data_IF_473278134797
#
_entry.id   IF_473278134797
#
_cell.length_a   1.000
_cell.length_b   1.000
_cell.length_c   1.000
_cell.angle_alpha   90.00
_cell.angle_beta   90.00
_cell.angle_gamma   90.00
#
_symmetry.space_group_name_H-M   'P 1'
#
loop_
_entity.id
_entity.type
_entity.pdbx_description
1 polymer ?
#
# COMPACT_ATOMS: atom_id res chain seq x y z
N UNK A 1 -20.67 -9.92 10.64
CA UNK A 1 -18.75 -10.38 10.36
C UNK A 1 -18.89 -9.41 9.53
N UNK A 2 -18.96 -7.84 9.44
CA UNK A 2 -18.80 -7.16 8.44
C UNK A 2 -17.59 -6.41 8.22
N UNK A 3 -16.62 -6.31 7.09
CA UNK A 3 -15.49 -5.47 6.48
C UNK A 3 -14.12 -7.06 6.76
N UNK A 4 -14.36 -7.46 5.41
CA UNK A 4 -13.31 -8.22 4.96
C UNK A 4 -12.72 -8.78 5.45
N UNK A 5 -12.47 -9.48 6.47
CA UNK A 5 -11.75 -10.64 7.35
C UNK A 5 -10.43 -9.90 8.08
N UNK A 6 -10.27 -10.74 9.45
CA UNK A 6 -9.42 -10.13 10.65
C UNK A 6 -8.29 -9.16 9.91
N UNK A 7 -7.73 -9.44 9.12
CA UNK A 7 -6.60 -8.83 8.29
C UNK A 7 -6.65 -7.84 7.38
N UNK A 8 -7.74 -7.40 7.15
CA UNK A 8 -7.84 -6.53 6.29
C UNK A 8 -7.76 -5.06 6.42
N UNK A 9 -7.53 -4.63 7.56
CA UNK A 9 -7.51 -3.56 7.79
C UNK A 9 -5.81 -3.08 8.28
N UNK A 10 -4.92 -4.11 8.37
CA UNK A 10 -3.73 -3.76 8.60
C UNK A 10 -3.25 -3.42 7.22
N UNK A 11 -2.03 -2.28 7.56
CA UNK A 11 -1.08 -1.58 6.56
C UNK A 11 -0.22 -2.33 6.26
N UNK A 12 0.60 -2.66 5.11
CA UNK A 12 1.87 -3.87 5.12
C UNK A 12 2.83 -2.90 4.75
N UNK A 13 4.02 -3.14 5.31
CA UNK A 13 4.65 -1.76 5.53
C UNK A 13 6.30 -2.49 5.21
N UNK A 14 7.11 -2.11 3.55
CA UNK A 14 8.58 -2.58 2.70
C UNK A 14 9.23 -1.47 3.07
N UNK A 15 10.04 -1.59 3.37
CA UNK A 15 10.95 -0.57 3.70
C UNK A 15 12.08 -1.20 4.51
N UNK A 16 12.94 -2.26 4.15
CA UNK A 16 14.04 -2.78 4.75
C UNK A 16 15.10 -2.33 4.86
N UNK A 17 15.53 -1.22 4.06
CA UNK A 17 16.67 -0.54 4.44
C UNK A 17 16.46 0.58 5.11
N UNK A 18 17.22 0.85 6.01
CA UNK A 18 17.26 1.70 7.39
C UNK A 18 16.01 1.92 8.09
N UNK A 19 15.91 3.14 8.65
CA UNK A 19 14.62 3.14 9.72
C UNK A 19 12.99 3.52 9.16
N UNK A 20 12.64 3.23 7.88
CA UNK A 20 11.99 3.93 7.40
C UNK A 20 10.75 2.64 7.72
N UNK A 21 10.95 1.77 7.59
CA UNK A 21 10.04 0.51 8.27
C UNK A 21 9.75 0.95 9.62
N UNK A 22 10.46 0.96 10.51
CA UNK A 22 10.40 1.02 12.05
C UNK A 22 9.54 2.03 12.38
N UNK A 23 9.87 3.49 11.57
CA UNK A 23 9.31 4.61 12.41
C UNK A 23 7.80 4.59 11.49
N UNK A 24 7.25 4.00 10.19
CA UNK A 24 6.19 4.10 9.60
C UNK A 24 5.29 2.96 10.80
N UNK A 25 6.00 2.08 10.84
CA UNK A 25 5.27 1.05 11.93
C UNK A 25 4.96 1.93 13.24
N UNK A 26 5.63 2.51 13.75
CA UNK A 26 5.14 3.17 15.32
C UNK A 26 4.33 4.23 14.78
N UNK A 27 4.68 5.11 14.10
CA UNK A 27 3.47 6.28 13.60
C UNK A 27 2.25 5.54 13.47
N UNK A 28 1.97 4.63 12.98
CA UNK A 28 0.80 3.72 12.40
C UNK A 28 -0.23 3.35 13.57
N UNK A 29 0.54 2.29 13.97
CA UNK A 29 0.53 1.80 15.32
C UNK A 29 -0.15 2.70 16.30
N UNK A 30 0.76 4.00 16.33
CA UNK A 30 0.69 5.15 18.09
C UNK A 30 -0.82 5.69 17.56
N UNK A 31 -0.99 5.63 15.62
CA UNK A 31 -2.35 6.21 15.24
C UNK A 31 -3.81 5.32 15.35
N UNK A 32 -3.96 3.91 15.86
CA UNK A 32 -4.39 2.65 15.91
C UNK A 32 -4.59 2.18 14.79
N UNK A 33 -3.64 2.16 13.49
CA UNK A 33 -3.47 1.22 12.40
C UNK A 33 -2.44 0.26 13.07
N UNK A 34 -2.95 -1.00 12.74
CA UNK A 34 -1.81 -2.33 12.74
C UNK A 34 -0.97 -2.03 11.44
N UNK A 35 0.47 -1.99 11.55
CA UNK A 35 1.08 -1.86 10.68
C UNK A 35 1.89 -3.16 10.86
N UNK A 36 2.14 -3.92 9.72
CA UNK A 36 3.25 -5.40 9.68
C UNK A 36 4.02 -4.61 9.07
N UNK A 37 5.64 -5.05 9.27
CA UNK A 37 6.83 -4.68 8.17
C UNK A 37 6.94 -6.35 7.58
N UNK A 38 7.13 -5.87 6.17
CA UNK A 38 7.40 -6.60 5.13
C UNK A 38 9.05 -6.91 4.67
N UNK A 39 9.39 -8.15 4.68
CA UNK A 39 11.11 -8.27 4.27
C UNK A 39 11.36 -7.65 3.14
N UNK A 40 9.91 -8.80 2.21
CA UNK A 40 10.99 -8.19 0.67
C UNK A 40 9.54 -8.22 -0.23
N UNK A 41 9.35 -8.13 -1.83
CA UNK A 41 8.71 -7.91 -2.14
C UNK A 41 7.56 -9.21 -1.95
N UNK A 42 8.16 -10.65 -2.26
CA UNK A 42 7.19 -11.57 -1.85
C UNK A 42 6.69 -11.98 -0.77
N UNK A 43 7.52 -11.18 0.35
CA UNK A 43 7.05 -11.37 2.04
C UNK A 43 5.31 -10.65 1.27
N UNK A 44 5.90 -9.17 0.72
CA UNK A 44 4.42 -8.48 0.85
C UNK A 44 3.81 -9.01 -0.42
N UNK A 45 3.74 -9.80 -1.26
CA UNK A 45 2.76 -10.03 -1.81
C UNK A 45 1.73 -11.21 -1.44
N UNK A 46 2.64 -12.01 -0.57
CA UNK A 46 1.78 -13.16 0.55
C UNK A 46 0.91 -12.96 1.11
N UNK A 47 1.59 -11.90 2.05
CA UNK A 47 0.63 -10.99 2.79
C UNK A 47 -0.61 -10.61 2.74
N UNK A 48 -0.35 -9.62 1.39
CA UNK A 48 -1.43 -8.52 0.38
C UNK A 48 -2.43 -9.99 0.27
N UNK A 49 -2.24 -11.18 -0.25
CA UNK A 49 -2.96 -12.43 -0.94
C UNK A 49 -3.73 -13.21 0.54
N UNK A 50 -3.23 -12.65 1.55
CA UNK A 50 -3.65 -13.42 2.60
C UNK A 50 -4.93 -12.10 3.22
N UNK A 51 -4.55 -10.83 2.81
CA UNK A 51 -5.86 -9.64 3.14
C UNK A 51 -4.70 -8.43 3.49
N UNK A 52 -5.07 -7.24 3.20
CA UNK A 52 -4.62 -6.09 4.09
C UNK A 52 -5.20 -4.48 3.15
N UNK A 53 -5.44 -3.54 4.19
CA UNK A 53 -5.74 -2.63 3.64
C UNK A 53 -5.50 -1.90 2.60
N UNK A 54 -3.92 -2.05 2.66
CA UNK A 54 -3.08 -0.69 1.60
C UNK A 54 -1.37 -1.82 1.73
N UNK A 55 -0.62 -1.38 1.17
CA UNK A 55 0.98 -1.35 0.94
C UNK A 55 1.80 0.31 1.47
N UNK A 56 2.15 0.33 2.81
CA UNK A 56 3.56 1.11 2.12
C UNK A 56 4.93 0.77 1.90
N UNK A 57 5.39 1.27 0.58
CA UNK A 57 6.72 0.55 0.17
C UNK A 57 7.40 1.89 -0.37
N UNK A 58 8.82 1.63 -0.03
CA UNK A 58 9.65 2.50 -0.59
C UNK A 58 10.09 2.03 -2.08
N UNK A 59 10.37 3.97 -2.47
CA UNK A 59 9.97 3.09 -4.20
C UNK A 59 11.24 2.68 -4.43
N UNK A 60 12.87 2.56 -4.23
CA UNK A 60 13.57 1.89 -4.51
C UNK A 60 13.46 -0.14 -4.97
N UNK A 61 12.59 -0.16 -3.59
CA UNK A 61 11.79 -1.63 -3.77
C UNK A 61 11.35 -1.86 -4.99
N UNK A 62 10.52 -0.95 -5.17
CA UNK A 62 9.58 -0.84 -6.85
C UNK A 62 10.62 -1.00 -8.05
N UNK A 63 11.49 0.09 -7.83
CA UNK A 63 12.14 0.08 -9.10
C UNK A 63 13.75 -0.94 -9.12
N UNK A 64 13.88 -0.96 -8.40
CA UNK A 64 14.92 -2.45 -8.35
C UNK A 64 14.46 -4.07 -8.06
N UNK A 65 13.15 -3.74 -7.67
CA UNK A 65 12.38 -5.24 -7.83
C UNK A 65 11.93 -5.79 -8.50
N UNK A 66 11.79 -7.32 -8.94
CA UNK A 66 10.82 -7.93 -10.25
C UNK A 66 9.45 -7.78 -10.06
N UNK A 67 8.53 -7.04 -10.69
CA UNK A 67 7.78 -6.51 -10.57
C UNK A 67 6.55 -7.32 -11.16
N UNK A 68 7.27 -8.52 -11.46
CA UNK A 68 6.01 -9.70 -12.46
C UNK A 68 5.22 -10.44 -11.89
N UNK A 69 5.28 -10.71 -11.00
CA UNK A 69 4.33 -11.32 -9.71
C UNK A 69 3.43 -10.56 -9.33
N UNK A 70 3.91 -9.21 -8.80
CA UNK A 70 2.66 -8.25 -8.44
C UNK A 70 1.86 -7.72 -9.34
N UNK A 71 2.37 -7.96 -10.66
CA UNK A 71 1.45 -7.33 -12.10
C UNK A 71 0.65 -8.21 -12.01
N UNK A 72 0.86 -9.29 -12.00
CA UNK A 72 -0.01 -10.14 -12.08
C UNK A 72 -1.22 -10.27 -11.05
N UNK A 73 -0.73 -10.34 -9.75
CA UNK A 73 -1.32 -10.16 -8.29
C UNK A 73 -2.36 -9.04 -9.04
N UNK A 74 -2.26 -7.82 -9.25
CA UNK A 74 -2.75 -6.80 -9.29
C UNK A 74 -3.89 -6.64 -10.60
N UNK A 75 -3.66 -7.45 -11.71
CA UNK A 75 -4.62 -7.82 -12.97
C UNK A 75 -5.30 -8.66 -12.69
N UNK A 76 -5.03 -9.49 -11.85
CA UNK A 76 -5.88 -10.55 -11.05
C UNK A 76 -7.29 -10.20 -10.02
N UNK A 77 -7.01 -8.51 -9.78
CA UNK A 77 -7.58 -8.66 -8.73
C UNK A 77 -9.45 -8.24 -9.29
N UNK A 78 -10.34 -8.66 -8.20
CA UNK A 78 -11.56 -9.20 -8.94
C UNK A 78 -12.08 -7.32 -9.61
N UNK A 79 -12.99 -7.08 -10.07
CA UNK A 79 -13.57 -5.39 -10.42
C UNK A 79 -13.82 -4.65 -9.42
N UNK A 80 -14.72 -5.28 -8.32
CA UNK A 80 -14.63 -4.32 -6.94
C UNK A 80 -13.54 -4.03 -6.63
N UNK A 81 -12.10 -4.60 -6.37
CA UNK A 81 -10.76 -4.31 -5.83
C UNK A 81 -9.89 -3.46 -6.73
N UNK A 82 -9.52 -2.99 -5.85
CA UNK A 82 -8.14 -1.60 -6.65
C UNK A 82 -7.49 -1.08 -5.14
N UNK A 83 -6.18 -2.29 -4.91
CA UNK A 83 -5.43 -2.22 -3.52
C UNK A 83 -4.80 -0.95 -3.72
N UNK A 84 -4.95 -0.12 -2.62
CA UNK A 84 -4.03 1.22 -2.67
C UNK A 84 -2.87 0.91 -2.09
N UNK A 85 -1.62 1.40 -3.45
CA UNK A 85 0.02 1.53 -2.65
C UNK A 85 0.29 2.81 -2.37
N UNK A 86 1.02 3.22 -1.08
CA UNK A 86 1.81 4.49 -1.20
C UNK A 86 3.10 4.44 -1.12
N UNK A 87 3.53 4.87 -2.10
CA UNK A 87 5.26 5.07 -2.11
C UNK A 87 5.99 5.98 -1.53
N UNK A 88 6.74 5.68 -0.67
CA UNK A 88 7.67 6.76 0.42
C UNK A 88 8.70 7.03 -1.21
N UNK A 89 9.25 7.93 -1.88
CA UNK A 89 9.80 8.50 -2.48
C UNK A 89 10.92 9.52 -1.73
N UNK A 90 12.13 9.54 -2.55
CA UNK A 90 13.15 10.53 -1.86
C UNK A 90 12.90 11.87 -2.62
N UNK A 91 13.41 12.67 -1.76
CA UNK A 91 13.58 14.68 -1.90
C UNK A 91 14.00 14.33 -3.53
N UNK A 92 13.23 15.08 -4.26
CA UNK A 92 13.85 15.11 -5.75
C UNK A 92 13.25 15.22 -7.02
N UNK A 93 12.48 14.58 -7.24
CA UNK A 93 11.31 13.89 -7.70
C UNK A 93 10.18 13.99 -7.85
N UNK A 94 9.44 15.57 -8.30
CA UNK A 94 8.04 16.13 -8.90
C UNK A 94 7.52 14.78 -9.81
N UNK A 95 6.27 14.32 -9.27
CA UNK A 95 5.77 12.88 -9.88
C UNK A 95 5.59 13.40 -11.22
N UNK A 96 5.45 14.97 -10.96
CA UNK A 96 5.15 15.13 -13.30
C UNK A 96 6.81 15.52 -13.68
N UNK A 97 7.44 15.54 -13.27
CA UNK A 97 9.01 15.30 -13.98
C UNK A 97 9.64 13.55 -13.79
N UNK A 98 9.45 12.76 -12.99
CA UNK A 98 9.51 11.92 -12.99
C UNK A 98 9.15 10.71 -13.33
N UNK A 99 10.24 10.21 -14.37
CA UNK A 99 9.79 8.76 -15.40
C UNK A 99 9.31 7.55 -14.55
N UNK A 100 10.32 7.58 -13.18
CA UNK A 100 10.17 6.14 -12.54
C UNK A 100 8.60 6.23 -11.36
N UNK A 101 7.97 7.69 -11.37
CA UNK A 101 6.71 7.62 -10.36
C UNK A 101 5.58 7.65 -11.85
N UNK A 102 5.86 7.95 -12.90
CA UNK A 102 4.63 7.74 -13.94
C UNK A 102 4.70 6.40 -14.36
N UNK A 103 5.92 5.11 -14.56
CA UNK A 103 5.89 3.70 -14.70
C UNK A 103 5.38 3.11 -13.45
N UNK A 104 5.47 3.26 -12.22
CA UNK A 104 4.48 3.02 -10.93
C UNK A 104 3.13 3.89 -11.18
N UNK A 105 2.73 4.68 -11.28
CA UNK A 105 1.57 4.74 -11.39
C UNK A 105 0.86 3.96 -12.56
N UNK A 106 1.26 3.51 -13.52
CA UNK A 106 0.57 2.66 -14.58
C UNK A 106 0.79 1.15 -14.07
N UNK A 107 1.89 0.90 -13.48
CA UNK A 107 2.20 -0.70 -13.15
C UNK A 107 0.74 -0.78 -11.91
N UNK A 108 1.23 0.34 -10.65
CA UNK A 108 0.59 0.25 -9.41
C UNK A 108 -1.21 -0.11 -9.61
N UNK A 109 -1.56 0.98 -10.60
CA UNK A 109 -3.07 1.62 -10.95
C UNK A 109 -3.12 2.82 -9.36
N UNK A 110 -4.01 2.13 -8.38
CA UNK A 110 -3.74 2.88 -7.27
C UNK A 110 -2.80 3.33 -6.35
N UNK A 111 -1.92 4.24 -6.47
CA UNK A 111 -0.97 4.77 -6.04
C UNK A 111 -0.96 6.01 -5.38
N UNK A 112 -0.70 6.49 -4.42
CA UNK A 112 0.34 7.63 -4.21
C UNK A 112 1.55 7.76 -3.22
N UNK A 113 1.97 9.18 -3.57
CA UNK A 113 3.23 9.34 -2.81
C UNK A 113 3.64 9.99 -1.94
N UNK A 114 4.60 9.78 -0.75
CA UNK A 114 4.82 11.02 0.25
C UNK A 114 6.37 10.40 0.28
N UNK A 115 6.64 12.03 0.15
CA UNK A 115 8.26 12.35 0.03
C UNK A 115 9.25 12.39 1.48
N UNK A 116 10.12 11.37 1.54
CA UNK A 116 10.58 11.46 2.69
C UNK A 116 11.85 12.86 2.54
N UNK A 117 12.11 13.24 3.86
CA UNK A 117 11.03 12.85 4.75
C UNK A 117 9.52 13.82 4.85
N UNK A 118 9.24 12.61 6.01
CA UNK A 118 7.70 13.12 5.87
C UNK A 118 7.18 13.34 6.96
N UNK A 119 6.11 14.10 7.66
CA UNK A 119 5.58 14.20 8.61
C UNK A 119 4.55 13.10 9.10
N UNK A 120 4.79 12.67 10.49
CA UNK A 120 3.90 11.88 10.79
C UNK A 120 2.65 11.73 10.69
N UNK A 121 1.59 12.64 10.62
CA UNK A 121 0.36 13.51 10.51
C UNK A 121 0.22 13.36 8.78
N UNK A 122 0.99 13.51 8.26
CA UNK A 122 0.94 13.11 6.13
C UNK A 122 0.44 11.57 6.29
N UNK A 123 1.68 10.80 7.04
CA UNK A 123 1.71 9.46 7.11
C UNK A 123 0.10 8.74 7.30
N UNK A 124 -0.07 9.48 8.63
CA UNK A 124 -1.50 9.02 9.07
C UNK A 124 -2.47 9.58 8.41
N UNK A 125 -2.66 10.48 7.47
CA UNK A 125 -3.71 10.94 6.65
C UNK A 125 -3.65 10.19 5.46
N UNK A 126 -2.75 9.72 4.87
CA UNK A 126 -2.92 9.06 4.29
C UNK A 126 -2.98 7.88 3.93
N UNK A 127 -2.81 6.92 5.00
CA UNK A 127 -3.09 5.83 5.45
C UNK A 127 -4.95 5.54 5.60
N UNK A 128 -5.00 6.49 6.33
CA UNK A 128 -6.61 6.79 7.00
C UNK A 128 -7.44 6.99 5.14
N UNK A 129 -6.97 7.91 4.94
CA UNK A 129 -7.58 7.40 3.40
C UNK A 129 -7.81 6.19 2.51
N UNK A 130 -6.34 5.71 2.50
CA UNK A 130 -6.71 4.58 1.91
C UNK A 130 -7.23 3.49 2.43
N UNK A 131 -7.62 3.39 3.63
CA UNK A 131 -8.27 2.69 4.64
C UNK A 131 -9.79 2.68 4.36
N UNK A 132 -10.60 4.19 4.40
CA UNK A 132 -11.21 4.47 3.78
C UNK A 132 -12.17 4.24 2.55
N UNK A 133 -11.10 3.94 1.36
CA UNK A 133 -11.35 3.75 0.27
C UNK A 133 -11.50 1.78 0.13
N UNK A 134 -10.71 1.22 0.94
CA UNK A 134 -10.37 0.49 1.04
C UNK A 134 -11.91 -0.58 1.61
N UNK A 135 -12.30 0.13 2.91
CA UNK A 135 -13.62 -0.09 3.69
C UNK A 135 -14.82 -0.15 2.61
N UNK A 136 -14.63 0.83 1.67
CA UNK A 136 -15.92 0.96 0.33
C UNK A 136 -15.84 0.00 -0.75
N UNK A 137 -14.61 -0.72 -1.07
CA UNK A 137 -14.73 -1.62 -2.01
C UNK A 137 -14.95 -2.83 -1.31
N UNK A 138 -14.55 -3.38 0.08
CA UNK A 138 -15.01 -4.46 1.15
C UNK A 138 -16.70 -4.47 0.88
N UNK A 139 -17.29 -3.51 0.94
CA UNK A 139 -18.44 -2.84 1.45
C UNK A 139 -19.35 -3.27 -0.33
N UNK A 140 -18.30 -2.79 -1.51
CA UNK A 140 -18.87 -3.07 -2.87
C UNK A 140 -18.92 -4.95 -3.32
N UNK A 141 -17.84 -5.31 -2.17
CA UNK A 141 -17.99 -6.97 -2.70
C UNK A 141 -19.01 -7.63 -1.63
N UNK A 142 -18.97 -7.02 -0.83
CA UNK A 142 -20.66 -7.77 0.04
C UNK A 142 -21.59 -7.33 -0.83
N UNK A 143 -22.19 -6.37 -1.52
CA UNK A 143 -23.04 -5.85 -2.29
C UNK A 143 -23.17 -6.41 -3.66
N UNK A 144 -22.37 -7.10 -3.92
CA UNK A 144 -22.13 -7.79 -5.54
C UNK A 144 -22.56 -9.66 -4.88
N UNK A 145 -22.08 -10.22 -4.07
CA UNK A 145 -22.22 -11.36 -3.41
C UNK A 145 -23.42 -11.55 -3.37
N UNK A 146 -24.24 -10.75 -2.73
CA UNK A 146 -25.65 -10.60 -2.69
C UNK A 146 -27.06 -11.11 -4.01
N UNK A 147 -25.93 -10.68 -5.05
CA UNK A 147 -26.75 -10.81 -6.15
C UNK A 147 -26.17 -12.52 -7.15
#
# INVERSE_FOLDING_TARGET
MSRGGELSERALVLAPVGRDAVVAAQILNEAGTVAQVCDTLDDLLARMIEGAALAVVVEEMLINGDLNALSTWIEGQPSWSDFPFLVLNRRGGSVERNPAARRLSVTLGNVSFLERPFHPTTLVSAVDTALRGRRRQYEARERIAEI
#
